data_IF_035166036772
#
_entry.id   IF_035166036772
#
_cell.length_a   1.000
_cell.length_b   1.000
_cell.length_c   1.000
_cell.angle_alpha   90.00
_cell.angle_beta   90.00
_cell.angle_gamma   90.00
#
_symmetry.space_group_name_H-M   'P 1'
#
loop_
_entity.id
_entity.type
_entity.pdbx_description
1 polymer ?
#
# COMPACT_ATOMS: atom_id res chain seq x y z
N UNK A 1 55.15 36.63 -1.15
CA UNK A 1 55.21 35.38 -1.81
C UNK A 1 54.16 34.85 -1.98
N UNK A 2 54.13 34.30 -3.25
CA UNK A 2 53.56 34.47 -4.41
C UNK A 2 53.20 33.15 -4.71
N UNK A 3 51.94 32.61 -4.08
CA UNK A 3 51.51 30.90 -4.74
C UNK A 3 51.10 30.87 -5.94
N UNK A 4 51.18 30.24 -7.07
CA UNK A 4 50.86 30.14 -8.21
C UNK A 4 50.63 28.86 -8.18
N UNK A 5 48.87 28.25 -8.35
CA UNK A 5 48.71 27.22 -8.24
C UNK A 5 48.52 26.71 -10.13
N UNK A 6 49.26 25.70 -10.34
CA UNK A 6 49.03 25.61 -11.81
C UNK A 6 47.86 24.14 -11.83
N UNK A 7 46.98 24.51 -13.15
CA UNK A 7 45.49 23.31 -13.08
C UNK A 7 45.99 22.59 -14.65
N UNK A 8 46.36 21.86 -14.39
CA UNK A 8 46.72 20.53 -15.04
C UNK A 8 45.26 19.96 -15.75
N UNK A 9 45.54 20.14 -17.27
CA UNK A 9 44.04 19.60 -18.14
C UNK A 9 43.51 17.92 -18.18
N UNK A 10 42.49 18.10 -17.74
CA UNK A 10 41.95 16.87 -18.14
C UNK A 10 41.78 15.99 -19.06
N UNK A 11 42.56 14.51 -19.20
CA UNK A 11 42.37 13.92 -21.05
C UNK A 11 40.96 13.11 -20.72
N UNK A 12 39.98 13.95 -21.97
CA UNK A 12 39.27 13.23 -22.78
C UNK A 12 39.47 11.07 -23.27
N UNK A 13 38.65 10.61 -22.56
CA UNK A 13 39.07 9.54 -23.25
C UNK A 13 37.83 9.30 -24.41
N UNK A 14 37.94 8.52 -25.55
CA UNK A 14 37.27 7.60 -26.36
C UNK A 14 35.91 6.93 -26.31
N UNK A 15 34.68 7.31 -26.48
CA UNK A 15 34.13 6.45 -26.77
C UNK A 15 33.81 5.39 -27.76
N UNK A 16 34.09 3.93 -26.70
CA UNK A 16 33.73 3.03 -27.66
C UNK A 16 31.83 2.63 -27.96
N UNK A 17 32.08 2.83 -29.78
CA UNK A 17 31.25 2.12 -30.33
C UNK A 17 30.79 0.76 -30.51
N UNK A 18 29.79 -0.56 -30.63
CA UNK A 18 29.61 -1.46 -31.03
C UNK A 18 28.92 -2.68 -30.44
N UNK A 19 28.13 -3.44 -30.49
CA UNK A 19 27.02 -3.47 -31.53
C UNK A 19 25.69 -4.03 -30.74
N UNK A 20 24.41 -4.02 -31.53
CA UNK A 20 23.92 -4.57 -30.75
C UNK A 20 23.42 -5.69 -31.70
N UNK A 21 23.16 -7.12 -31.38
CA UNK A 21 22.70 -8.08 -32.26
C UNK A 21 21.28 -8.44 -31.56
N UNK A 22 20.93 -8.68 -33.02
CA UNK A 22 19.33 -8.83 -33.11
C UNK A 22 19.13 -10.20 -33.10
N UNK A 23 18.21 -11.18 -32.33
CA UNK A 23 18.02 -12.59 -32.86
C UNK A 23 16.81 -12.32 -32.18
N UNK A 24 15.80 -12.64 -33.05
CA UNK A 24 14.16 -13.25 -33.18
C UNK A 24 13.63 -15.00 -33.94
N UNK A 25 12.90 -15.07 -33.51
CA UNK A 25 12.11 -16.14 -32.69
C UNK A 25 12.03 -17.77 -32.90
N UNK A 26 12.51 -18.70 -31.95
CA UNK A 26 12.40 -19.96 -32.41
C UNK A 26 10.22 -20.77 -31.65
N UNK A 27 9.63 -20.73 -32.57
CA UNK A 27 8.75 -21.36 -32.56
C UNK A 27 8.89 -22.42 -31.29
N UNK A 28 7.67 -22.39 -30.84
CA UNK A 28 7.51 -24.17 -29.47
C UNK A 28 5.98 -24.09 -29.98
N UNK A 29 5.46 -25.15 -30.75
CA UNK A 29 4.32 -25.80 -31.52
C UNK A 29 3.89 -26.38 -30.20
N UNK A 30 2.91 -26.45 -29.38
CA UNK A 30 2.49 -27.69 -28.08
C UNK A 30 1.33 -28.07 -28.53
N UNK A 31 1.28 -29.30 -29.01
CA UNK A 31 0.34 -30.15 -29.63
C UNK A 31 0.06 -30.24 -28.40
N UNK A 32 -1.85 -30.54 -28.45
CA UNK A 32 -2.93 -30.79 -27.37
C UNK A 32 -2.49 -32.41 -27.54
N UNK A 33 -2.84 -33.28 -26.49
CA UNK A 33 -3.24 -34.78 -26.68
C UNK A 33 -4.45 -34.16 -25.51
N UNK A 34 -5.96 -35.04 -26.23
CA UNK A 34 -6.91 -35.21 -25.06
C UNK A 34 -6.48 -36.59 -24.70
N UNK A 35 -6.52 -36.86 -23.32
CA UNK A 35 -7.15 -38.54 -23.62
C UNK A 35 -8.11 -37.82 -22.02
N UNK A 36 -9.56 -38.96 -22.88
CA UNK A 36 -10.74 -39.17 -21.53
C UNK A 36 -9.88 -40.23 -20.62
N UNK A 37 -10.52 -40.04 -19.94
CA UNK A 37 -10.62 -41.73 -19.44
C UNK A 37 -11.95 -41.33 -17.72
N UNK A 38 -13.04 -41.86 -18.48
CA UNK A 38 -14.12 -42.22 -16.71
C UNK A 38 -13.32 -43.04 -16.27
N UNK A 39 -14.00 -42.68 -14.75
CA UNK A 39 -14.01 -43.26 -13.90
C UNK A 39 -14.96 -43.09 -12.82
N UNK A 40 -16.16 -44.14 -12.75
CA UNK A 40 -17.28 -43.66 -11.77
C UNK A 40 -16.42 -44.39 -10.52
N UNK A 41 -16.77 -43.58 -9.41
CA UNK A 41 -16.94 -44.26 -8.11
C UNK A 41 -18.51 -43.36 -7.02
N UNK A 42 -18.93 -44.38 -7.10
CA UNK A 42 -20.59 -43.82 -6.19
C UNK A 42 -19.85 -44.01 -4.65
N UNK A 43 -20.08 -43.13 -3.82
CA UNK A 43 -20.13 -43.41 -2.66
C UNK A 43 -21.28 -42.80 -1.49
N UNK A 44 -21.78 -43.58 -0.65
CA UNK A 44 -22.71 -42.95 -0.43
C UNK A 44 -22.70 -42.21 0.85
N UNK A 45 -23.58 -40.80 0.59
CA UNK A 45 -24.63 -40.26 2.06
C UNK A 45 -24.50 -41.22 3.38
N UNK A 46 -24.19 -40.16 4.54
CA UNK A 46 -24.60 -41.00 5.75
C UNK A 46 -24.38 -39.60 6.64
N UNK A 47 -26.12 -39.56 6.48
CA UNK A 47 -26.18 -37.81 7.17
C UNK A 47 -26.04 -38.17 9.06
N UNK A 48 -25.49 -37.76 9.44
CA UNK A 48 -25.36 -37.60 10.60
C UNK A 48 -25.68 -36.19 11.43
N UNK A 49 -26.14 -35.89 12.96
CA UNK A 49 -27.22 -34.91 13.34
C UNK A 49 -26.77 -33.53 13.10
N UNK A 50 -27.44 -32.45 12.82
CA UNK A 50 -26.84 -31.39 13.53
C UNK A 50 -26.87 -30.90 14.59
N UNK A 51 -25.72 -30.50 15.77
CA UNK A 51 -25.59 -29.88 16.52
C UNK A 51 -25.27 -28.55 16.52
N UNK A 52 -26.52 -27.65 17.25
CA UNK A 52 -26.43 -26.05 17.47
C UNK A 52 -25.38 -25.93 18.32
N UNK A 53 -24.58 -25.55 17.68
CA UNK A 53 -23.30 -24.66 19.14
C UNK A 53 -23.66 -23.23 18.63
N UNK A 54 -24.28 -23.13 19.61
CA UNK A 54 -24.12 -21.46 20.15
C UNK A 54 -22.59 -21.13 20.67
N UNK A 55 -22.79 -20.23 19.39
CA UNK A 55 -20.95 -19.70 19.56
C UNK A 55 -21.53 -18.24 20.31
N UNK A 56 -21.45 -18.32 21.77
CA UNK A 56 -20.76 -17.04 22.41
C UNK A 56 -19.55 -16.29 22.75
N UNK A 57 -20.11 -15.30 21.95
CA UNK A 57 -18.94 -14.07 21.81
C UNK A 57 -18.22 -14.03 22.65
N UNK A 58 -16.66 -14.14 22.06
CA UNK A 58 -15.77 -13.83 23.11
C UNK A 58 -14.84 -12.48 23.02
N UNK A 59 -15.25 -11.88 24.51
CA UNK A 59 -14.87 -10.66 24.55
C UNK A 59 -12.92 -10.32 25.24
N UNK A 60 -12.30 -10.82 24.67
CA UNK A 60 -10.92 -11.22 24.96
C UNK A 60 -9.93 -10.29 24.28
N UNK A 61 -10.08 -9.40 22.98
CA UNK A 61 -8.98 -8.74 22.28
C UNK A 61 -9.20 -7.23 22.66
N UNK A 62 -9.95 -6.42 23.62
CA UNK A 62 -9.78 -5.24 23.43
C UNK A 62 -8.39 -4.49 23.82
N UNK A 63 -7.94 -5.28 24.95
CA UNK A 63 -6.57 -4.65 25.54
C UNK A 63 -5.32 -4.52 24.96
N UNK A 64 -4.95 -5.56 23.91
CA UNK A 64 -4.08 -5.41 23.23
C UNK A 64 -3.95 -4.10 21.59
N UNK A 65 -5.19 -4.07 21.29
CA UNK A 65 -5.68 -2.83 20.23
C UNK A 65 -5.20 -1.08 20.89
N UNK A 66 -6.21 -1.30 22.73
CA UNK A 66 -5.94 -0.09 23.36
C UNK A 66 -4.08 0.63 23.63
N UNK A 67 -3.47 -0.39 23.58
CA UNK A 67 -1.64 -0.37 23.84
C UNK A 67 -1.28 0.44 22.68
N UNK A 68 -1.73 -0.38 21.89
CA UNK A 68 -0.69 0.39 20.35
C UNK A 68 -1.84 1.39 20.16
N UNK A 69 -2.58 1.81 20.33
CA UNK A 69 -3.64 2.75 20.25
C UNK A 69 -2.91 4.12 20.76
N UNK A 70 -2.95 4.11 22.27
CA UNK A 70 -2.27 4.85 23.13
C UNK A 70 -0.94 5.37 22.86
N UNK A 71 0.21 4.29 21.91
CA UNK A 71 1.41 5.06 21.33
C UNK A 71 1.20 5.95 20.45
N UNK A 72 0.37 5.46 19.38
CA UNK A 72 -0.04 6.35 18.26
C UNK A 72 -0.22 7.74 18.74
N UNK A 73 -1.55 8.11 19.71
CA UNK A 73 -2.33 9.03 20.32
C UNK A 73 -0.88 10.02 21.03
N UNK A 74 0.19 9.25 21.66
CA UNK A 74 1.20 9.66 22.20
C UNK A 74 2.20 10.34 21.28
N UNK A 75 2.17 9.39 20.11
CA UNK A 75 3.09 10.05 19.15
C UNK A 75 2.52 11.26 18.11
N UNK A 76 1.39 11.31 17.62
CA UNK A 76 0.26 11.90 17.38
C UNK A 76 0.26 13.45 18.23
N UNK A 77 0.26 13.01 19.73
CA UNK A 77 0.17 13.99 20.69
C UNK A 77 1.39 15.22 20.77
N UNK A 78 2.72 14.20 20.73
CA UNK A 78 4.01 14.90 20.26
C UNK A 78 4.41 16.08 19.04
N UNK A 79 3.34 15.39 18.12
CA UNK A 79 3.93 16.07 16.39
C UNK A 79 2.34 16.59 16.21
N UNK A 80 2.35 17.86 16.93
CA UNK A 80 1.16 19.21 16.34
C UNK A 80 1.33 19.27 14.88
N UNK A 81 0.23 18.64 14.02
CA UNK A 81 0.19 19.37 12.97
C UNK A 81 -0.14 19.94 12.58
N UNK A 82 1.10 21.08 12.12
CA UNK A 82 0.61 22.29 11.62
C UNK A 82 -0.96 22.40 10.53
N UNK A 83 -1.59 22.94 10.64
CA UNK A 83 -3.03 22.71 10.10
C UNK A 83 -2.52 23.86 9.01
N UNK A 84 -2.27 23.96 7.51
CA UNK A 84 -2.51 25.08 6.73
C UNK A 84 -3.58 25.17 6.60
N UNK A 85 -4.38 26.54 6.89
CA UNK A 85 -5.50 27.11 6.52
C UNK A 85 -5.80 26.69 5.01
N UNK A 86 -7.11 25.76 4.64
CA UNK A 86 -7.41 25.05 3.76
C UNK A 86 -8.19 26.17 2.74
N UNK A 87 -7.14 27.18 1.77
CA UNK A 87 -7.72 27.44 1.19
C UNK A 87 -8.34 27.11 0.01
N UNK A 88 -9.51 27.09 0.09
CA UNK A 88 -10.87 25.95 -0.82
C UNK A 88 -12.09 25.85 -0.25
N UNK A 89 -13.20 26.06 -0.07
CA UNK A 89 -14.59 25.19 0.83
C UNK A 89 -14.27 23.81 0.05
N UNK A 90 -14.12 22.70 0.77
CA UNK A 90 -14.16 21.72 0.33
C UNK A 90 -16.01 21.66 0.28
N UNK A 91 -16.05 21.95 -1.04
CA UNK A 91 -17.92 21.89 -1.51
C UNK A 91 -18.26 20.80 -0.98
N UNK A 92 -18.07 19.25 -1.60
CA UNK A 92 -18.41 18.05 -1.87
C UNK A 92 -17.43 17.34 -1.47
N UNK A 93 -17.12 15.69 -1.28
CA UNK A 93 -16.17 14.95 -1.43
C UNK A 93 -16.81 13.91 -2.47
N UNK A 94 -15.81 14.05 -3.39
CA UNK A 94 -15.79 13.12 -4.62
C UNK A 94 -15.86 11.81 -4.38
N UNK A 95 -16.92 10.44 -4.43
CA UNK A 95 -17.24 9.68 -4.38
C UNK A 95 -16.79 8.56 -5.68
N UNK A 96 -15.82 7.98 -5.79
CA UNK A 96 -15.52 7.76 -6.67
C UNK A 96 -15.27 6.01 -6.84
N UNK A 97 -15.86 5.11 -7.54
CA UNK A 97 -15.24 3.86 -7.98
C UNK A 97 -13.74 3.70 -8.45
N UNK A 98 -13.12 2.63 -7.85
CA UNK A 98 -11.98 2.70 -9.04
C UNK A 98 -11.64 2.13 -10.02
N UNK A 99 -12.34 1.55 -10.51
CA UNK A 99 -12.54 1.12 -11.96
C UNK A 99 -12.77 2.16 -12.86
N UNK A 100 -13.81 2.71 -12.41
CA UNK A 100 -13.72 4.62 -13.30
C UNK A 100 -12.51 5.35 -12.76
N UNK A 101 -12.23 5.16 -12.12
CA UNK A 101 -10.64 5.59 -12.18
C UNK A 101 -9.60 5.36 -13.00
N UNK A 102 -9.82 3.63 -12.53
CA UNK A 102 -8.99 2.72 -13.90
C UNK A 102 -9.34 3.27 -15.43
N UNK A 103 -10.70 2.99 -15.66
CA UNK A 103 -10.83 3.27 -17.22
C UNK A 103 -10.52 4.96 -17.50
N UNK A 104 -10.45 5.99 -16.80
CA UNK A 104 -10.44 6.96 -17.00
C UNK A 104 -8.75 7.27 -17.48
N UNK A 105 -7.92 6.59 -16.22
CA UNK A 105 -6.93 7.68 -16.13
C UNK A 105 -5.96 6.09 -16.19
N UNK A 106 -6.27 4.93 -16.58
CA UNK A 106 -5.24 3.88 -16.65
C UNK A 106 -4.14 3.86 -15.42
N UNK A 107 -4.54 3.41 -14.49
CA UNK A 107 -4.08 3.19 -13.02
C UNK A 107 -4.41 2.19 -12.54
N UNK A 108 -3.86 1.38 -12.03
CA UNK A 108 -3.71 -0.30 -11.59
C UNK A 108 -5.25 -0.12 -10.52
N UNK A 109 -5.73 -1.21 -10.66
CA UNK A 109 -7.02 -1.46 -9.50
C UNK A 109 -6.82 -2.18 -7.99
N UNK A 110 -5.53 -3.10 -7.94
CA UNK A 110 -5.15 -3.49 -6.70
C UNK A 110 -4.03 -3.34 -5.55
N UNK A 111 -3.24 -1.87 -6.44
CA UNK A 111 -2.02 -1.86 -5.55
C UNK A 111 -2.62 -0.50 -4.68
N UNK A 112 -2.03 -0.30 -4.26
CA UNK A 112 -2.00 0.74 -2.59
C UNK A 112 -1.30 2.24 -3.00
N UNK A 113 -0.37 2.14 -4.27
CA UNK A 113 0.49 3.03 -4.52
C UNK A 113 0.18 3.09 -5.89
N UNK A 114 -0.31 3.85 -6.83
CA UNK A 114 -0.25 3.48 -8.36
C UNK A 114 -0.26 5.07 -8.43
N UNK A 115 -0.13 5.74 -9.81
CA UNK A 115 0.48 6.96 -10.77
C UNK A 115 -0.45 7.11 -11.62
N UNK A 116 -0.91 8.56 -11.86
CA UNK A 116 -1.30 8.40 -13.51
C UNK A 116 -0.43 8.80 -14.03
N UNK A 117 0.14 8.90 -15.58
CA UNK A 117 0.70 9.23 -16.54
C UNK A 117 0.87 10.83 -16.82
N UNK A 118 1.68 11.23 -17.15
CA UNK A 118 1.82 12.83 -17.72
C UNK A 118 0.79 13.20 -18.67
N UNK A 119 0.51 11.86 -19.54
CA UNK A 119 -0.52 12.46 -20.55
C UNK A 119 -2.24 12.49 -20.44
N UNK A 120 -2.27 11.39 -19.40
CA UNK A 120 -3.30 11.60 -18.80
C UNK A 120 -4.31 11.91 -17.35
N UNK A 121 -2.74 12.42 -16.69
CA UNK A 121 -3.40 13.72 -15.40
C UNK A 121 -4.05 14.65 -16.41
N UNK A 122 -5.50 15.32 -15.76
CA UNK A 122 -6.21 16.24 -15.90
C UNK A 122 -5.29 17.41 -15.11
N UNK A 123 -5.25 18.54 -16.08
CA UNK A 123 -4.45 19.71 -15.68
C UNK A 123 -5.35 20.85 -15.28
N UNK A 124 -5.10 21.64 -14.76
CA UNK A 124 -6.15 23.19 -14.45
C UNK A 124 -5.93 24.28 -15.87
N UNK A 125 -6.93 24.68 -16.54
CA UNK A 125 -6.57 25.39 -17.95
C UNK A 125 -5.27 26.72 -17.31
N UNK A 126 -3.99 26.40 -18.66
CA UNK A 126 -3.39 27.61 -18.65
C UNK A 126 -2.29 26.80 -17.75
N UNK A 127 -2.00 25.49 -17.23
CA UNK A 127 -1.05 24.73 -17.09
C UNK A 127 0.00 24.33 -17.95
N UNK A 128 1.42 24.48 -18.37
CA UNK A 128 1.86 24.21 -19.41
C UNK A 128 2.29 22.65 -19.25
N UNK A 129 2.82 22.66 -17.93
CA UNK A 129 3.89 21.61 -17.38
C UNK A 129 3.24 20.07 -16.71
N UNK A 130 3.31 19.18 -18.35
CA UNK A 130 2.99 18.00 -17.37
C UNK A 130 3.34 17.38 -16.63
N UNK A 131 2.97 16.41 -15.46
CA UNK A 131 3.73 15.77 -14.37
C UNK A 131 2.86 14.79 -14.09
N UNK A 132 3.65 13.46 -13.71
CA UNK A 132 2.79 12.46 -13.34
C UNK A 132 2.03 12.75 -11.92
N UNK A 133 0.66 12.06 -11.42
CA UNK A 133 0.32 12.25 -10.03
C UNK A 133 0.51 11.04 -9.38
N UNK A 134 1.35 11.22 -8.21
CA UNK A 134 0.98 9.93 -7.42
C UNK A 134 -0.28 9.84 -6.54
N UNK A 135 -1.23 8.55 -6.32
CA UNK A 135 -2.38 7.96 -6.15
C UNK A 135 -2.07 7.48 -4.95
N UNK A 136 -2.48 7.42 -3.76
CA UNK A 136 -2.85 6.62 -2.36
C UNK A 136 -3.78 5.87 -2.12
N UNK A 137 -4.16 4.73 -2.03
CA UNK A 137 -5.87 4.17 -1.79
C UNK A 137 -5.61 3.21 -0.46
N UNK A 138 -5.84 4.34 1.08
CA UNK A 138 -5.18 3.44 1.85
C UNK A 138 -7.25 3.26 2.43
N UNK A 139 -7.12 2.08 3.61
CA UNK A 139 -8.41 1.70 4.09
C UNK A 139 -8.36 1.96 5.61
N UNK A 140 -9.69 2.64 6.28
CA UNK A 140 -10.07 2.55 7.64
C UNK A 140 -9.39 1.42 8.33
N UNK A 141 -9.91 0.15 8.07
CA UNK A 141 -9.80 -1.35 8.44
C UNK A 141 -8.70 -1.44 8.72
N UNK A 142 -7.66 -1.52 8.21
CA UNK A 142 -6.03 -1.42 8.39
C UNK A 142 -5.49 -0.31 8.91
N UNK A 143 -6.13 1.04 8.88
CA UNK A 143 -5.89 2.36 8.84
C UNK A 143 -6.47 3.33 9.94
N UNK A 144 -7.27 3.14 11.42
CA UNK A 144 -8.05 3.46 11.96
C UNK A 144 -8.39 4.87 12.00
N UNK A 145 -6.85 5.63 12.04
CA UNK A 145 -6.37 6.68 11.94
C UNK A 145 -5.97 7.73 10.77
N UNK A 146 -7.05 7.26 9.80
CA UNK A 146 -7.13 7.94 8.63
C UNK A 146 -8.03 9.13 8.80
N UNK A 147 -7.94 9.77 7.56
CA UNK A 147 -8.56 11.20 7.87
C UNK A 147 -10.43 10.58 7.44
N UNK A 148 -11.25 11.51 7.51
CA UNK A 148 -12.52 10.93 7.93
C UNK A 148 -13.14 11.96 6.81
N UNK A 149 -12.46 13.45 6.43
CA UNK A 149 -12.77 14.73 6.21
C UNK A 149 -12.03 14.89 4.87
N UNK A 150 -12.41 15.26 3.88
CA UNK A 150 -11.21 16.03 3.07
C UNK A 150 -10.29 17.34 3.96
N UNK A 151 -9.34 17.08 3.94
CA UNK A 151 -8.38 18.10 4.25
C UNK A 151 -8.12 17.77 6.25
N UNK A 152 -8.45 16.92 6.67
CA UNK A 152 -8.14 16.68 7.97
C UNK A 152 -6.44 15.82 7.67
N UNK A 153 -5.75 16.33 8.87
CA UNK A 153 -4.09 14.80 8.61
C UNK A 153 -4.71 13.72 8.87
N UNK A 154 -4.06 12.62 8.89
CA UNK A 154 -3.80 11.37 8.89
C UNK A 154 -2.87 10.46 9.29
N UNK A 155 -2.52 9.20 10.10
CA UNK A 155 -1.69 8.42 9.94
C UNK A 155 -1.93 6.99 9.00
N UNK A 156 -1.39 6.58 8.19
CA UNK A 156 -1.38 5.48 7.36
C UNK A 156 0.45 4.66 8.01
N UNK A 157 -0.30 3.30 8.18
CA UNK A 157 0.07 1.92 9.12
C UNK A 157 0.56 1.29 7.89
N UNK A 158 1.93 1.04 7.15
CA UNK A 158 2.67 0.19 6.09
C UNK A 158 3.51 -0.20 6.15
N UNK A 159 3.76 -1.83 5.77
CA UNK A 159 4.76 -2.23 5.94
C UNK A 159 5.58 -2.25 4.26
N UNK A 160 5.10 -1.30 3.30
CA UNK A 160 5.87 -1.02 3.06
C UNK A 160 7.07 -0.15 2.97
N UNK A 161 8.80 -0.54 2.34
CA UNK A 161 9.67 0.76 2.41
C UNK A 161 9.49 2.18 2.22
N UNK A 162 9.71 2.67 3.41
CA UNK A 162 9.96 4.32 3.69
C UNK A 162 10.24 4.46 2.36
N UNK A 163 11.16 4.17 1.07
CA UNK A 163 11.83 4.73 0.15
C UNK A 163 10.95 5.03 -1.12
N UNK A 164 9.47 4.04 -1.01
CA UNK A 164 9.20 3.74 -1.84
C UNK A 164 7.86 5.01 -1.66
N UNK A 165 7.65 5.11 -0.30
CA UNK A 165 6.62 6.40 -0.27
C UNK A 165 7.20 7.94 0.63
N UNK A 166 8.30 8.47 -0.48
CA UNK A 166 9.08 9.64 0.36
C UNK A 166 8.47 10.43 -1.18
N UNK A 167 7.23 10.70 -1.05
CA UNK A 167 6.28 11.48 -1.83
C UNK A 167 6.32 12.64 -1.34
N UNK A 168 6.35 14.21 -2.45
CA UNK A 168 6.21 15.75 -2.10
C UNK A 168 4.84 15.96 -1.83
N UNK A 169 4.26 14.87 -2.47
CA UNK A 169 2.60 15.34 -2.88
C UNK A 169 2.10 14.09 -3.99
N UNK A 170 0.98 13.36 -2.93
CA UNK A 170 -0.13 12.37 -3.27
C UNK A 170 -1.19 12.64 -3.09
N UNK A 171 -2.32 12.14 -4.36
CA UNK A 171 -4.04 12.44 -4.02
C UNK A 171 -4.08 11.54 -3.13
N UNK A 172 -5.03 11.60 -1.89
CA UNK A 172 -5.52 10.57 -1.32
C UNK A 172 -6.77 9.94 -1.48
N UNK A 173 -7.04 8.48 -1.84
CA UNK A 173 -8.39 8.31 -1.46
C UNK A 173 -8.61 7.02 -0.62
N UNK A 174 -9.58 7.24 0.52
CA UNK A 174 -10.00 6.46 1.73
C UNK A 174 -11.18 5.65 0.94
N UNK A 175 -10.93 4.69 1.79
CA UNK A 175 -12.07 3.44 1.49
C UNK A 175 -12.66 3.45 2.98
N UNK A 176 -14.12 4.36 3.18
CA UNK A 176 -14.70 4.39 4.44
C UNK A 176 -15.48 3.59 4.79
N UNK A 177 -15.91 2.64 3.57
CA UNK A 177 -17.11 1.08 4.16
C UNK A 177 -16.18 0.33 3.62
N UNK A 178 -16.00 -0.89 3.99
CA UNK A 178 -14.97 -2.13 2.87
C UNK A 178 -15.96 -2.82 2.81
N UNK A 179 -17.42 -2.67 2.88
CA UNK A 179 -18.37 -3.19 2.17
C UNK A 179 -18.39 -2.83 0.96
N UNK A 180 -18.32 -1.55 0.50
CA UNK A 180 -18.69 -0.45 -0.80
C UNK A 180 -17.58 -0.72 -1.59
N UNK A 181 -17.49 -0.85 -3.09
CA UNK A 181 -16.58 -0.36 -3.96
C UNK A 181 -15.81 1.10 -3.96
N UNK A 182 -17.07 2.07 -3.05
CA UNK A 182 -16.90 3.25 -3.19
C UNK A 182 -15.24 4.26 -2.69
N UNK A 183 -14.32 4.83 -3.42
CA UNK A 183 -13.31 5.64 -2.62
C UNK A 183 -13.58 7.02 -2.61
N UNK A 184 -13.42 7.78 -1.37
CA UNK A 184 -13.73 9.32 -1.05
C UNK A 184 -12.51 10.14 -1.32
N UNK A 185 -12.35 10.93 -2.40
CA UNK A 185 -11.17 11.35 -2.56
C UNK A 185 -11.15 12.36 -1.61
N UNK A 186 -9.75 12.38 -0.83
CA UNK A 186 -9.75 13.46 0.64
C UNK A 186 -8.71 14.84 -0.20
N UNK A 187 -8.25 14.61 -0.96
CA UNK A 187 -7.23 15.63 -1.66
C UNK A 187 -5.96 15.32 -1.54
N UNK A 188 -4.87 17.19 -1.34
CA UNK A 188 -3.62 16.35 -2.07
C UNK A 188 -2.71 16.32 -0.61
N UNK A 189 -1.76 15.70 -0.67
CA UNK A 189 -0.81 15.32 0.73
C UNK A 189 0.13 14.88 0.69
N UNK A 190 1.22 15.74 1.85
CA UNK A 190 2.48 15.59 1.68
C UNK A 190 2.94 14.22 2.37
N UNK A 191 3.47 12.96 2.20
CA UNK A 191 3.76 11.61 2.79
C UNK A 191 4.83 12.34 3.59
N UNK A 192 4.96 12.40 4.76
CA UNK A 192 6.36 12.28 6.36
C UNK A 192 6.21 11.09 6.82
N UNK A 193 7.35 10.14 6.23
CA UNK A 193 8.21 9.18 7.26
C UNK A 193 8.07 9.71 8.28
N UNK A 194 7.62 9.39 9.69
CA UNK A 194 8.24 10.02 11.03
C UNK A 194 8.78 8.44 12.17
N UNK A 195 8.17 7.57 11.83
CA UNK A 195 8.82 6.58 12.93
C UNK A 195 8.33 5.14 12.65
N UNK A 196 8.87 4.34 12.99
CA UNK A 196 8.91 2.82 12.53
C UNK A 196 8.53 2.11 14.33
N UNK A 197 7.16 1.68 14.07
CA UNK A 197 6.49 0.23 14.90
C UNK A 197 7.71 -1.01 14.90
N UNK A 198 8.36 -1.23 15.50
CA UNK A 198 9.08 -2.05 15.68
C UNK A 198 10.86 -2.41 16.09
N UNK A 199 11.24 -1.19 15.51
CA UNK A 199 12.70 -1.21 16.31
C UNK A 199 12.94 -1.40 17.55
N UNK A 200 14.70 -1.65 17.68
CA UNK A 200 15.06 -2.85 18.89
C UNK A 200 15.95 -0.71 20.07
N UNK A 201 15.06 -0.22 19.80
CA UNK A 201 15.74 1.05 20.77
C UNK A 201 14.60 2.01 21.68
N UNK A 202 13.21 0.91 21.70
CA UNK A 202 12.02 1.47 22.87
C UNK A 202 11.36 0.98 23.82
N UNK A 203 12.32 0.01 24.11
CA UNK A 203 12.04 -1.29 24.84
C UNK A 203 11.70 -2.60 24.50
N UNK A 204 10.66 -3.40 24.72
CA UNK A 204 10.26 -4.79 24.40
C UNK A 204 9.64 -4.65 23.22
N UNK A 205 10.13 -4.95 22.10
CA UNK A 205 9.32 -4.51 20.75
C UNK A 205 7.92 -4.93 20.70
N UNK A 206 7.24 -3.96 19.97
CA UNK A 206 5.51 -3.97 19.78
C UNK A 206 4.70 -5.56 19.78
N UNK A 207 5.33 -6.40 19.01
CA UNK A 207 5.20 -7.69 18.60
C UNK A 207 5.22 -8.58 20.09
N UNK A 208 6.39 -7.93 20.81
CA UNK A 208 6.58 -8.93 22.05
C UNK A 208 5.82 -9.01 23.38
N UNK A 209 5.08 -7.63 23.01
CA UNK A 209 3.69 -6.91 24.07
C UNK A 209 2.09 -7.93 23.43
N UNK A 210 2.17 -8.81 22.45
CA UNK A 210 1.29 -9.23 22.01
C UNK A 210 1.25 -10.39 23.02
N UNK A 211 -0.30 -10.64 22.89
CA UNK A 211 -0.22 -12.03 23.95
C UNK A 211 -0.09 -13.25 23.10
N UNK A 212 0.71 -14.28 23.59
CA UNK A 212 1.37 -15.71 22.88
C UNK A 212 0.53 -15.91 21.60
N UNK A 213 -0.74 -16.35 22.22
CA UNK A 213 -1.82 -16.72 21.12
C UNK A 213 -1.86 -15.68 19.54
N UNK A 214 -2.06 -14.38 20.13
CA UNK A 214 -1.89 -13.53 18.89
C UNK A 214 -0.71 -13.39 17.89
N UNK A 215 0.82 -13.81 18.76
CA UNK A 215 1.65 -14.04 17.96
C UNK A 215 1.53 -15.35 17.19
N UNK A 216 1.31 -16.12 17.53
CA UNK A 216 0.62 -17.37 16.63
C UNK A 216 0.05 -17.51 15.45
N UNK A 217 -0.72 -17.02 15.75
CA UNK A 217 -1.79 -16.04 15.31
C UNK A 217 -1.22 -15.55 13.53
N UNK A 218 -0.38 -14.59 14.20
CA UNK A 218 0.33 -13.75 12.88
C UNK A 218 1.26 -14.50 12.16
N UNK A 219 2.25 -15.29 12.64
CA UNK A 219 3.37 -16.26 12.35
C UNK A 219 2.24 -17.54 11.82
N UNK A 220 1.56 -17.88 12.11
CA UNK A 220 0.84 -18.81 10.98
C UNK A 220 -0.01 -18.17 9.67
N UNK A 221 -0.49 -17.03 10.19
CA UNK A 221 -0.94 -16.05 8.58
C UNK A 221 -0.04 -16.10 8.21
N UNK A 222 0.72 -15.41 8.04
CA UNK A 222 2.40 -14.93 7.43
C UNK A 222 2.83 -15.77 6.43
N UNK A 223 3.05 -17.11 7.24
CA UNK A 223 3.40 -18.47 6.89
C UNK A 223 2.72 -19.32 5.63
N UNK A 224 1.17 -18.94 6.36
CA UNK A 224 -0.07 -19.69 5.30
C UNK A 224 -0.59 -19.11 3.76
N UNK A 225 -0.49 -17.75 3.98
CA UNK A 225 -1.48 -16.55 3.10
C UNK A 225 -0.81 -16.43 2.05
N UNK A 226 -1.49 -16.21 0.58
CA UNK A 226 -0.58 -15.81 -0.48
C UNK A 226 -0.31 -14.53 -0.21
N UNK A 227 -0.95 -13.71 0.54
CA UNK A 227 -0.92 -12.44 0.42
C UNK A 227 0.45 -11.80 1.32
N UNK A 228 0.80 -12.57 1.85
CA UNK A 228 1.84 -12.18 3.20
C UNK A 228 3.33 -12.95 2.58
N UNK A 229 3.81 -13.63 0.90
CA UNK A 229 4.71 -13.81 0.29
C UNK A 229 5.39 -12.66 0.23
N UNK A 230 5.40 -11.61 0.29
CA UNK A 230 7.03 -10.86 0.41
C UNK A 230 7.29 -10.53 1.71
N UNK A 231 6.29 -10.66 2.90
CA UNK A 231 7.16 -10.80 4.34
C UNK A 231 8.58 -12.42 4.40
N UNK A 232 7.66 -13.23 3.70
CA UNK A 232 8.50 -14.69 4.11
C UNK A 232 9.76 -14.20 2.74
N UNK A 233 9.81 -13.65 1.80
CA UNK A 233 10.66 -13.23 0.61
C UNK A 233 11.72 -11.87 1.66
N UNK A 234 11.51 -11.67 2.27
CA UNK A 234 12.63 -10.60 2.75
C UNK A 234 13.48 -11.44 4.16
N UNK A 235 12.11 -12.40 4.88
CA UNK A 235 13.06 -12.85 5.87
C UNK A 235 13.92 -13.58 5.27
N UNK A 236 13.50 -14.46 4.11
CA UNK A 236 14.72 -15.63 3.26
C UNK A 236 15.58 -15.14 3.03
N UNK A 237 15.51 -13.62 2.24
CA UNK A 237 16.62 -13.08 1.88
C UNK A 237 17.54 -12.16 3.02
N UNK A 238 17.25 -12.53 3.69
CA UNK A 238 17.92 -11.97 5.27
C UNK A 238 18.50 -13.42 6.03
N UNK A 239 17.98 -14.29 6.02
CA UNK A 239 18.36 -15.87 6.85
C UNK A 239 19.13 -16.67 5.41
N UNK A 240 19.46 -16.00 4.42
CA UNK A 240 19.90 -16.96 3.12
C UNK A 240 19.11 -18.11 2.97
N UNK A 241 17.76 -18.15 3.21
CA UNK A 241 16.66 -19.23 3.34
C UNK A 241 16.26 -19.15 1.51
N UNK A 242 15.42 -20.10 0.99
CA UNK A 242 14.71 -20.07 0.23
C UNK A 242 13.43 -19.68 0.61
N UNK A 243 12.36 -18.58 0.10
CA UNK A 243 10.62 -18.68 0.75
C UNK A 243 10.50 -19.82 1.50
N UNK A 244 10.11 -20.90 1.01
CA UNK A 244 10.01 -22.05 1.37
C UNK A 244 10.51 -22.72 2.55
N UNK A 245 11.11 -22.30 2.48
CA UNK A 245 12.00 -23.19 3.79
C UNK A 245 11.80 -22.30 5.11
N UNK A 246 10.90 -20.76 5.03
CA UNK A 246 10.80 -20.22 6.07
C UNK A 246 9.85 -20.91 7.54
N UNK A 247 10.46 -20.69 8.25
CA UNK A 247 9.29 -21.64 9.66
C UNK A 247 8.26 -19.81 10.23
N UNK A 248 7.43 -20.35 11.54
CA UNK A 248 6.80 -19.54 12.14
C UNK A 248 7.44 -18.97 13.33
N UNK A 249 8.74 -19.75 13.64
CA UNK A 249 9.86 -19.00 14.64
C UNK A 249 10.78 -18.32 13.36
N UNK A 250 11.02 -18.67 12.76
CA UNK A 250 11.70 -17.32 12.14
C UNK A 250 11.30 -16.50 11.56
N UNK A 251 9.72 -16.24 11.49
CA UNK A 251 8.87 -15.02 11.58
C UNK A 251 8.43 -14.13 13.43
N UNK A 252 8.98 -15.44 13.52
CA UNK A 252 8.58 -14.78 15.20
C UNK A 252 9.55 -14.01 15.44
N UNK A 253 11.03 -14.49 15.15
CA UNK A 253 12.34 -14.31 15.49
C UNK A 253 12.68 -12.75 14.85
N UNK A 254 12.08 -12.81 13.61
CA UNK A 254 11.92 -11.72 12.57
C UNK A 254 11.51 -10.33 13.02
N UNK A 255 10.35 -10.40 13.42
CA UNK A 255 8.98 -9.60 14.19
C UNK A 255 9.91 -9.14 15.64
N UNK A 256 10.55 -10.12 16.61
CA UNK A 256 10.82 -9.42 17.90
C UNK A 256 12.19 -8.55 17.64
N UNK A 257 13.33 -8.88 16.35
CA UNK A 257 14.42 -8.09 16.18
C UNK A 257 14.15 -6.96 15.67
N UNK A 258 12.93 -6.89 15.08
CA UNK A 258 12.67 -5.50 14.08
C UNK A 258 13.05 -5.68 12.79
N UNK A 259 13.46 -6.44 12.25
CA UNK A 259 13.33 -7.00 11.09
C UNK A 259 12.00 -6.84 9.77
N UNK A 260 11.05 -6.91 10.24
CA UNK A 260 9.42 -6.25 10.04
C UNK A 260 9.01 -5.03 11.06
N UNK A 261 9.29 -4.36 10.51
CA UNK A 261 8.44 -2.90 10.41
C UNK A 261 7.01 -2.55 9.89
N UNK A 262 6.66 -1.99 10.99
CA UNK A 262 5.43 -1.15 10.55
C UNK A 262 5.96 0.31 10.54
N UNK A 263 5.93 0.95 9.43
CA UNK A 263 6.10 2.31 9.02
C UNK A 263 4.96 3.16 9.63
N UNK A 264 5.35 4.04 9.85
CA UNK A 264 4.14 5.58 10.43
C UNK A 264 4.48 6.30 9.27
N UNK A 265 3.72 6.70 8.90
CA UNK A 265 3.46 7.86 7.59
C UNK A 265 2.68 8.52 7.99
N UNK A 266 2.83 9.98 7.92
CA UNK A 266 1.59 11.19 8.29
C UNK A 266 1.35 11.56 7.20
N UNK A 267 0.15 11.75 7.01
CA UNK A 267 -0.35 12.31 5.92
C UNK A 267 -0.82 13.48 6.32
N UNK A 268 -0.04 14.94 5.77
CA UNK A 268 -0.19 16.32 5.81
C UNK A 268 -0.62 16.86 4.92
N UNK A 269 -2.51 16.94 4.68
CA UNK A 269 -2.81 18.01 3.57
C UNK A 269 -2.06 19.17 2.90
N UNK A 270 -2.02 18.99 1.92
CA UNK A 270 -1.63 20.78 1.35
C UNK A 270 -2.09 20.97 0.04
N UNK A 271 -3.95 20.90 0.28
CA UNK A 271 -4.88 21.52 -0.75
C UNK A 271 -5.81 20.75 -0.90
N UNK A 272 -6.87 20.91 -2.06
CA UNK A 272 -7.61 20.51 -2.66
C UNK A 272 -7.83 20.22 -4.07
N UNK A 273 -7.48 19.21 -4.92
CA UNK A 273 -7.61 20.25 -6.03
C UNK A 273 -9.03 19.67 -6.75
N UNK A 274 -9.68 20.60 -6.99
CA UNK A 274 -11.03 20.96 -7.39
C UNK A 274 -11.04 20.79 -9.21
N UNK A 275 -9.87 20.36 -9.32
CA UNK A 275 -9.83 20.97 -11.46
C UNK A 275 -9.64 18.79 -11.11
N UNK A 276 -9.07 17.95 -10.58
CA UNK A 276 -9.35 16.83 -10.65
C UNK A 276 -9.98 16.18 -9.93
N UNK A 277 -11.19 17.26 -8.98
CA UNK A 277 -12.55 16.33 -8.48
C UNK A 277 -13.53 16.49 -9.27
N UNK A 278 -13.74 17.76 -10.50
CA UNK A 278 -14.50 17.35 -11.02
C UNK A 278 -14.24 17.20 -12.69
N UNK A 279 -12.86 16.73 -12.71
CA UNK A 279 -12.94 15.67 -13.88
C UNK A 279 -13.43 14.51 -13.63
N UNK A 280 -13.21 14.01 -12.22
CA UNK A 280 -13.88 12.65 -11.75
C UNK A 280 -15.32 13.15 -11.67
N UNK A 281 -15.58 13.96 -11.16
CA UNK A 281 -17.43 14.05 -11.89
C UNK A 281 -17.90 13.73 -13.13
N UNK A 282 -17.43 14.25 -13.60
CA UNK A 282 -17.53 14.76 -15.06
C UNK A 282 -17.44 12.94 -15.91
N UNK A 283 -16.62 12.33 -15.60
CA UNK A 283 -16.55 10.76 -16.19
C UNK A 283 -17.11 9.98 -15.36
N UNK A 284 -17.87 10.39 -14.08
CA UNK A 284 -19.20 9.44 -13.72
C UNK A 284 -20.36 10.02 -14.12
N UNK A 285 -20.27 11.19 -14.46
CA UNK A 285 -21.93 11.40 -15.29
C UNK A 285 -22.04 10.88 -16.52
N UNK A 286 -20.99 10.91 -17.47
CA UNK A 286 -20.84 9.98 -18.64
C UNK A 286 -21.10 8.62 -18.39
N UNK A 287 -20.18 7.83 -17.48
CA UNK A 287 -20.72 6.52 -17.82
C UNK A 287 -22.08 6.29 -16.64
N UNK A 288 -22.92 6.86 -16.13
CA UNK A 288 -24.55 7.44 -15.82
C UNK A 288 -25.16 7.27 -17.21
N UNK A 289 -25.00 8.44 -17.85
CA UNK A 289 -25.54 8.41 -18.81
C UNK A 289 -25.59 6.71 -20.00
N UNK A 290 -24.34 6.68 -20.17
CA UNK A 290 -24.56 5.24 -20.84
C UNK A 290 -24.94 4.06 -20.66
N UNK A 291 -25.10 3.96 -18.82
CA UNK A 291 -26.20 3.06 -18.36
C UNK A 291 -27.41 3.45 -18.48
N UNK A 292 -28.04 4.34 -18.99
CA UNK A 292 -29.77 4.94 -18.80
C UNK A 292 -30.35 4.89 -20.73
#
# INVERSE_FOLDING_TARGET
MSSSSSHAPLQMQPKRKVEAETDSPQNIKRARTIAESESEKSEKKTLSPMVQRTVSASASSSGSRDSLRMHIKKVLASSSPYRPEIHGKAGHVVQVRRDLLNAAYKIGTQQMLVRISKTQNPLPPGTIIRRERSIIFPNLDRNPDLMRKPGDPGILFTARPEAEMTLDKCSVFVKMDSKTALWDYMGEYKILPRSKIGGVGQGRGWYEQLPEKVRKSVESDILGKAKHKHYRERIAQRLDLTPAAITAADIGAAMVKGDEEINLIFLECIGYDEHFANDMLKHLNQKAAEET
#
